data_IF_585311643539
#
_entry.id   IF_585311643539
#
_cell.length_a   1.000
_cell.length_b   1.000
_cell.length_c   1.000
_cell.angle_alpha   90.00
_cell.angle_beta   90.00
_cell.angle_gamma   90.00
#
_symmetry.space_group_name_H-M   'P 1'
#
loop_
_entity.id
_entity.type
_entity.pdbx_description
1 polymer ?
#
# COMPACT_ATOMS: atom_id res chain seq x y z
N UNK A 1 -14.47 51.71 -14.84
CA UNK A 1 -14.75 50.69 -14.01
C UNK A 1 -13.60 49.70 -13.98
N UNK A 2 -13.61 48.97 -12.63
CA UNK A 2 -12.16 48.46 -12.30
C UNK A 2 -12.09 46.80 -12.94
N UNK A 3 -12.83 46.57 -13.75
CA UNK A 3 -13.27 45.07 -14.63
C UNK A 3 -12.21 44.89 -15.84
N UNK A 4 -11.68 46.31 -16.27
CA UNK A 4 -11.20 46.34 -17.99
C UNK A 4 -9.31 45.92 -17.90
N UNK A 5 -9.06 45.85 -16.68
CA UNK A 5 -7.46 45.03 -15.99
C UNK A 5 -7.12 44.42 -15.52
N UNK A 6 -8.21 42.99 -15.58
CA UNK A 6 -7.62 41.64 -15.48
C UNK A 6 -7.22 41.50 -16.66
N UNK A 7 -5.85 40.87 -16.62
CA UNK A 7 -5.73 40.72 -18.02
C UNK A 7 -5.51 39.47 -18.17
N UNK A 8 -6.47 38.85 -19.40
CA UNK A 8 -6.29 37.46 -19.38
C UNK A 8 -4.86 36.79 -19.80
N UNK A 9 -4.13 36.60 -18.60
CA UNK A 9 -2.91 35.63 -18.88
C UNK A 9 -3.37 34.99 -19.52
N UNK A 10 -2.52 34.36 -21.12
CA UNK A 10 -3.24 32.99 -21.56
C UNK A 10 -3.46 31.59 -20.58
N UNK A 11 -5.28 31.50 -20.22
CA UNK A 11 -5.05 29.70 -19.55
C UNK A 11 -4.55 29.21 -20.18
N UNK A 12 -3.00 28.32 -20.18
CA UNK A 12 -2.86 27.36 -20.31
C UNK A 12 -3.20 26.41 -19.61
N UNK A 13 -3.72 25.02 -20.47
CA UNK A 13 -4.29 23.78 -20.23
C UNK A 13 -2.93 22.77 -18.79
N UNK A 14 -3.17 22.60 -18.23
CA UNK A 14 -2.87 21.72 -17.31
C UNK A 14 -3.15 20.35 -17.81
N UNK A 15 -1.92 19.84 -18.23
CA UNK A 15 -2.39 18.34 -18.37
C UNK A 15 -2.19 17.73 -16.82
N UNK A 16 -3.10 17.24 -16.65
CA UNK A 16 -2.43 16.24 -15.39
C UNK A 16 -2.30 14.86 -15.63
N UNK A 17 -1.09 14.19 -15.84
CA UNK A 17 -0.49 13.39 -16.05
C UNK A 17 -1.10 12.71 -15.12
N UNK A 18 -2.06 11.65 -15.42
CA UNK A 18 -2.31 10.07 -14.20
C UNK A 18 -1.02 9.51 -13.98
N UNK A 19 -0.41 9.14 -12.34
CA UNK A 19 0.73 8.32 -11.88
C UNK A 19 0.22 6.75 -12.75
N UNK A 20 1.20 6.04 -13.84
CA UNK A 20 0.58 4.93 -14.00
C UNK A 20 0.69 4.19 -12.92
N UNK A 21 -0.62 3.65 -13.05
CA UNK A 21 -1.09 2.32 -11.97
C UNK A 21 -0.44 1.11 -12.36
N UNK A 22 0.02 0.25 -11.69
CA UNK A 22 0.56 -1.10 -11.81
C UNK A 22 -0.65 -1.92 -12.45
N UNK A 23 -1.77 -1.60 -11.88
CA UNK A 23 -3.15 -2.02 -11.98
C UNK A 23 -3.35 -3.27 -13.38
N UNK A 24 -2.96 -3.09 -14.72
CA UNK A 24 -2.50 -4.33 -15.87
C UNK A 24 -1.16 -4.64 -15.64
N UNK A 25 -0.62 -4.61 -15.00
CA UNK A 25 0.95 -4.93 -14.81
C UNK A 25 1.08 -6.74 -14.29
N UNK A 26 1.48 -7.91 -15.17
CA UNK A 26 1.35 -9.21 -14.74
C UNK A 26 0.23 -9.68 -16.11
N UNK A 27 0.71 -10.93 -15.90
CA UNK A 27 0.38 -12.10 -16.49
C UNK A 27 -1.68 -12.39 -16.14
N UNK A 28 -2.60 -12.61 -16.87
CA UNK A 28 -4.01 -12.59 -16.66
C UNK A 28 -3.82 -14.28 -16.53
N UNK A 29 -3.87 -14.69 -15.73
CA UNK A 29 -4.60 -16.15 -15.48
C UNK A 29 -5.86 -16.76 -15.14
N UNK A 30 -6.05 -17.53 -15.72
CA UNK A 30 -7.48 -18.36 -15.49
C UNK A 30 -8.71 -17.50 -15.32
N UNK A 31 -8.51 -16.35 -16.55
CA UNK A 31 -9.56 -14.96 -16.86
C UNK A 31 -9.50 -14.05 -15.88
N UNK A 32 -8.78 -14.06 -14.53
CA UNK A 32 -8.30 -13.24 -13.58
C UNK A 32 -7.62 -12.23 -13.88
N UNK A 33 -7.95 -10.94 -13.74
CA UNK A 33 -7.26 -9.47 -13.73
C UNK A 33 -6.11 -9.91 -13.45
N UNK A 34 -4.66 -9.11 -13.68
CA UNK A 34 -3.63 -9.57 -12.82
C UNK A 34 -3.43 -8.66 -11.97
N UNK A 35 -4.17 -7.81 -11.31
CA UNK A 35 -3.84 -7.03 -10.38
C UNK A 35 -4.47 -8.39 -9.08
N UNK A 36 -5.60 -9.15 -9.52
CA UNK A 36 -5.96 -10.07 -8.24
C UNK A 36 -4.35 -10.96 -7.58
N UNK A 37 -3.47 -11.65 -8.77
CA UNK A 37 -2.38 -12.17 -8.00
C UNK A 37 -1.72 -11.52 -7.25
N UNK A 38 -1.32 -9.92 -8.21
CA UNK A 38 -0.73 -9.05 -6.97
C UNK A 38 -1.65 -8.89 -5.75
N UNK A 39 -2.61 -8.84 -5.56
CA UNK A 39 -3.56 -8.22 -4.29
C UNK A 39 -3.31 -9.69 -3.85
N UNK A 40 -3.15 -11.10 -3.93
CA UNK A 40 -3.33 -12.01 -3.14
C UNK A 40 -1.55 -12.43 -3.12
N UNK A 41 -0.73 -12.22 -3.51
CA UNK A 41 0.29 -12.22 -3.26
C UNK A 41 1.14 -10.78 -2.06
N UNK A 42 0.56 -9.90 -2.07
CA UNK A 42 0.31 -9.21 -1.20
C UNK A 42 -0.21 -9.68 0.32
N UNK A 43 -0.91 -9.89 0.28
CA UNK A 43 -2.02 -10.83 1.76
C UNK A 43 -1.12 -12.23 1.82
N UNK A 44 -0.29 -12.72 1.39
CA UNK A 44 0.54 -13.93 1.86
C UNK A 44 1.61 -13.73 2.16
N UNK A 45 2.53 -12.11 1.59
CA UNK A 45 3.85 -11.19 2.19
C UNK A 45 2.83 -11.01 3.38
N UNK A 46 2.02 -10.20 3.41
CA UNK A 46 1.80 -9.64 4.74
C UNK A 46 1.52 -10.77 5.79
N UNK A 47 0.71 -11.74 5.90
CA UNK A 47 0.60 -13.63 6.54
C UNK A 47 2.22 -13.54 7.40
N UNK A 48 3.21 -13.88 6.12
CA UNK A 48 4.47 -13.95 6.28
C UNK A 48 4.96 -13.04 7.55
N UNK A 49 5.09 -11.77 7.34
CA UNK A 49 5.63 -10.68 8.09
C UNK A 49 4.56 -10.52 9.39
N UNK A 50 3.64 -10.56 9.55
CA UNK A 50 2.67 -10.91 11.18
C UNK A 50 3.51 -12.29 11.78
N UNK A 51 3.62 -13.39 11.08
CA UNK A 51 4.30 -14.79 11.47
C UNK A 51 5.59 -14.19 12.45
N UNK A 52 6.70 -13.54 11.79
CA UNK A 52 7.68 -13.07 11.76
C UNK A 52 8.09 -12.42 13.04
N UNK A 53 7.18 -10.78 13.10
CA UNK A 53 7.13 -10.50 14.03
C UNK A 53 6.33 -10.74 15.44
N UNK A 54 5.37 -11.34 15.48
CA UNK A 54 5.19 -12.33 16.33
C UNK A 54 6.12 -13.10 16.89
N UNK A 55 7.08 -13.97 16.16
CA UNK A 55 8.44 -14.54 16.33
C UNK A 55 9.17 -13.64 17.26
N UNK A 56 9.37 -12.83 16.46
CA UNK A 56 10.40 -11.88 17.01
C UNK A 56 9.84 -10.92 18.26
N UNK A 57 8.97 -10.64 18.53
CA UNK A 57 8.26 -10.06 19.66
C UNK A 57 8.55 -10.87 20.51
N UNK A 58 8.20 -12.35 20.50
CA UNK A 58 8.13 -13.31 21.35
C UNK A 58 9.84 -13.24 22.30
N UNK A 59 10.61 -14.08 21.20
CA UNK A 59 11.89 -14.20 21.22
C UNK A 59 12.40 -12.59 22.55
N UNK A 60 12.32 -11.82 22.16
CA UNK A 60 12.54 -10.48 22.69
C UNK A 60 12.33 -10.72 24.20
N UNK A 61 11.17 -10.90 24.71
CA UNK A 61 9.77 -11.07 25.63
C UNK A 61 11.36 -12.09 26.99
N UNK A 62 11.37 -13.29 26.17
CA UNK A 62 12.23 -14.11 26.62
C UNK A 62 13.22 -13.96 27.16
N UNK A 63 13.92 -13.22 26.22
CA UNK A 63 15.53 -13.02 26.38
C UNK A 63 15.52 -11.63 27.15
N UNK A 64 14.00 -11.21 27.55
CA UNK A 64 14.12 -10.13 28.60
C UNK A 64 14.06 -10.64 30.09
N UNK A 65 13.40 -11.91 29.94
CA UNK A 65 12.65 -12.66 31.34
C UNK A 65 11.38 -12.09 31.89
N UNK A 66 10.76 -10.90 31.09
CA UNK A 66 9.55 -10.25 31.17
C UNK A 66 8.47 -11.03 30.50
N UNK A 67 7.19 -11.22 31.22
CA UNK A 67 6.02 -11.83 30.52
C UNK A 67 5.53 -10.80 29.40
N UNK A 68 4.89 -11.21 28.35
CA UNK A 68 4.75 -10.54 26.74
C UNK A 68 3.04 -9.41 27.64
N UNK A 69 3.23 -8.36 27.36
CA UNK A 69 1.72 -8.49 27.15
C UNK A 69 0.73 -9.29 26.54
N UNK A 70 -0.24 -9.31 26.81
CA UNK A 70 -1.21 -9.98 26.20
C UNK A 70 -1.84 -9.57 24.69
N UNK A 71 -0.91 -9.56 23.95
CA UNK A 71 -0.82 -9.17 22.61
C UNK A 71 -1.81 -10.80 21.88
N UNK A 72 -2.73 -10.50 21.47
CA UNK A 72 -3.40 -11.37 20.65
C UNK A 72 -3.34 -11.05 19.12
N UNK A 73 -1.99 -11.70 18.96
CA UNK A 73 -1.49 -12.02 17.34
C UNK A 73 -2.23 -12.82 16.24
N UNK A 74 -3.72 -12.33 15.89
CA UNK A 74 -4.22 -12.60 15.03
C UNK A 74 -3.33 -13.51 14.00
N UNK A 75 -4.05 -14.86 13.80
CA UNK A 75 -3.11 -15.80 13.27
C UNK A 75 -3.68 -15.84 11.92
#
# INVERSE_FOLDING_TARGET
>A
PAHEKIGVVDSQWIVHQVVPSLGNQGQAENGKAPWEGVRERCRKEWGIFQTRIAEADKAYYEMMGVTPPNVTFVH
#
